data_IF_016906707768
#
_entry.id   IF_016906707768
#
_cell.length_a   1.000
_cell.length_b   1.000
_cell.length_c   1.000
_cell.angle_alpha   90.00
_cell.angle_beta   90.00
_cell.angle_gamma   90.00
#
_symmetry.space_group_name_H-M   'P 1'
#
loop_
_entity.id
_entity.type
_entity.pdbx_description
1 polymer ?
#
# COMPACT_ATOMS: atom_id res chain seq x y z
N UNK A 1 40.35 39.21 18.62
CA UNK A 1 39.27 39.12 19.97
C UNK A 1 38.49 39.96 19.59
N UNK A 2 37.07 39.07 19.36
CA UNK A 2 35.50 39.55 19.93
C UNK A 2 34.64 40.11 18.37
N UNK A 3 34.27 39.21 17.88
CA UNK A 3 32.94 39.34 17.10
C UNK A 3 32.09 40.13 18.09
N UNK A 4 31.41 41.02 17.44
CA UNK A 4 29.93 41.68 17.42
C UNK A 4 28.88 41.56 16.47
N UNK A 5 28.21 40.80 16.68
CA UNK A 5 26.74 41.22 16.95
C UNK A 5 25.84 41.44 15.54
N UNK A 6 25.10 40.66 15.29
CA UNK A 6 23.73 40.54 14.54
C UNK A 6 22.45 41.37 15.31
N UNK A 7 21.89 42.03 13.96
CA UNK A 7 20.42 42.59 14.69
C UNK A 7 19.65 42.78 13.45
N UNK A 8 19.03 42.10 12.89
CA UNK A 8 17.41 42.36 12.48
C UNK A 8 16.34 41.14 12.62
N UNK A 9 15.79 41.20 13.43
CA UNK A 9 14.61 40.13 13.00
C UNK A 9 13.23 41.22 13.61
N UNK A 10 12.20 41.25 12.79
CA UNK A 10 11.00 41.59 12.77
C UNK A 10 10.07 40.72 13.74
N UNK A 11 9.81 41.54 14.65
CA UNK A 11 8.76 40.62 15.54
C UNK A 11 7.71 41.38 14.75
N UNK A 12 6.43 40.14 14.76
CA UNK A 12 4.73 40.23 14.99
C UNK A 12 4.24 39.15 15.31
N UNK A 13 4.07 38.97 16.46
CA UNK A 13 3.12 37.75 16.79
C UNK A 13 1.86 39.05 17.15
N UNK A 14 0.48 38.30 16.92
CA UNK A 14 -0.66 38.05 17.59
C UNK A 14 -1.62 36.91 17.42
N UNK A 15 -1.39 35.96 17.80
CA UNK A 15 -2.79 35.81 19.02
C UNK A 15 -4.00 35.37 18.66
N UNK A 16 -4.89 34.90 18.76
CA UNK A 16 -5.53 33.58 19.55
C UNK A 16 -6.33 32.78 18.42
N UNK A 17 -6.70 31.43 18.78
CA UNK A 17 -7.43 30.38 19.43
C UNK A 17 -6.92 29.31 19.25
N UNK A 18 -5.91 28.46 19.78
CA UNK A 18 -6.45 26.76 20.32
C UNK A 18 -6.89 25.57 19.49
N UNK A 19 -6.05 24.69 18.83
CA UNK A 19 -6.30 23.51 18.95
C UNK A 19 -5.07 22.74 18.76
N UNK A 20 -4.07 22.54 19.61
CA UNK A 20 -3.08 21.62 19.70
C UNK A 20 -2.71 20.79 18.19
N UNK A 21 -1.80 21.33 17.37
CA UNK A 21 -0.81 20.88 16.33
C UNK A 21 0.45 21.62 16.29
N UNK A 22 1.10 22.40 17.24
CA UNK A 22 2.42 23.07 16.54
C UNK A 22 2.78 23.15 17.77
N UNK A 23 3.32 22.02 18.61
CA UNK A 23 4.86 22.84 19.23
C UNK A 23 5.18 21.27 18.76
N UNK A 24 6.52 21.57 18.47
CA UNK A 24 7.25 21.08 17.79
C UNK A 24 8.03 21.34 16.20
N UNK A 25 7.89 22.85 15.92
CA UNK A 25 9.14 23.44 15.49
C UNK A 25 10.04 24.50 16.43
N UNK A 26 11.14 24.10 16.31
CA UNK A 26 12.62 24.66 16.95
C UNK A 26 12.92 24.39 18.22
N UNK A 27 12.96 22.77 18.08
CA UNK A 27 13.82 22.14 18.55
C UNK A 27 14.36 20.65 17.48
N UNK A 28 15.06 20.56 16.62
CA UNK A 28 16.46 19.95 16.99
C UNK A 28 17.36 20.38 15.89
N UNK A 29 18.29 21.15 16.35
CA UNK A 29 20.01 21.92 15.71
C UNK A 29 20.55 20.06 15.58
N UNK A 30 21.36 19.47 14.57
CA UNK A 30 21.82 18.84 14.46
C UNK A 30 21.43 17.08 14.78
N UNK A 31 20.95 16.54 13.63
CA UNK A 31 21.13 15.39 12.93
C UNK A 31 20.24 15.30 11.43
N UNK A 32 20.89 14.58 11.03
CA UNK A 32 20.47 14.26 9.45
C UNK A 32 20.42 12.81 9.91
N UNK A 33 19.11 12.62 10.43
CA UNK A 33 18.14 11.45 10.63
C UNK A 33 18.13 10.63 9.07
N UNK A 34 19.48 9.77 8.93
CA UNK A 34 18.72 8.99 8.16
C UNK A 34 17.20 8.96 8.11
N UNK A 35 16.78 8.74 6.49
CA UNK A 35 15.56 7.88 6.33
C UNK A 35 15.56 6.65 7.28
N UNK A 36 15.09 6.50 8.32
CA UNK A 36 15.10 4.76 8.30
C UNK A 36 14.13 4.61 7.31
N UNK A 37 14.57 3.28 6.66
CA UNK A 37 13.17 2.94 5.70
C UNK A 37 12.00 2.34 6.67
N UNK A 38 11.17 3.14 6.54
CA UNK A 38 9.44 2.63 6.24
C UNK A 38 9.58 1.22 6.86
N UNK A 39 9.26 0.79 8.32
CA UNK A 39 9.83 -1.03 8.24
C UNK A 39 9.07 -1.88 8.00
N UNK A 40 9.19 -1.90 6.73
CA UNK A 40 8.64 -3.00 5.83
C UNK A 40 9.06 -4.16 7.08
N UNK A 41 7.92 -4.82 7.39
CA UNK A 41 8.48 -6.16 7.94
C UNK A 41 8.78 -7.02 6.99
N UNK A 42 10.27 -7.18 7.57
CA UNK A 42 11.43 -8.19 6.68
C UNK A 42 10.44 -9.91 6.48
N UNK A 43 9.48 -9.56 5.46
CA UNK A 43 9.59 -10.89 4.96
C UNK A 43 10.43 -11.70 4.64
N UNK A 44 11.52 -12.59 4.48
CA UNK A 44 12.51 -13.36 4.35
C UNK A 44 12.74 -13.24 2.50
N UNK A 45 13.26 -12.65 1.44
CA UNK A 45 13.58 -12.55 0.37
C UNK A 45 13.78 -14.19 -0.01
N UNK A 46 12.91 -15.06 -1.13
CA UNK A 46 13.68 -16.18 -1.74
C UNK A 46 13.05 -17.52 -1.61
N UNK A 47 11.67 -17.03 -1.80
CA UNK A 47 10.42 -18.36 -2.23
C UNK A 47 9.63 -17.27 -2.93
N UNK A 48 9.29 -17.95 -3.83
CA UNK A 48 8.24 -17.69 -5.18
C UNK A 48 7.22 -19.44 -4.84
N UNK A 49 7.17 -19.54 -3.21
CA UNK A 49 6.45 -20.36 -2.84
C UNK A 49 4.86 -19.81 -2.58
N UNK A 50 4.11 -20.12 -3.58
CA UNK A 50 2.92 -20.06 -3.64
C UNK A 50 2.52 -20.40 -2.41
N UNK A 51 1.40 -19.37 -1.69
CA UNK A 51 0.46 -20.29 -0.69
C UNK A 51 -0.33 -21.15 -0.69
N UNK A 52 0.14 -22.55 -0.51
CA UNK A 52 -0.34 -23.66 -1.17
C UNK A 52 -1.67 -24.04 0.16
N UNK A 53 -1.87 -23.90 1.10
CA UNK A 53 -2.67 -24.34 2.25
C UNK A 53 -3.40 -23.19 3.03
N UNK A 54 -5.04 -23.26 2.88
CA UNK A 54 -5.89 -22.46 3.95
C UNK A 54 -5.68 -23.82 4.81
N UNK A 55 -5.51 -22.83 6.20
CA UNK A 55 -5.64 -23.59 7.71
C UNK A 55 -5.98 -23.34 8.10
N UNK A 56 -7.44 -23.32 8.22
CA UNK A 56 -8.61 -23.13 9.34
C UNK A 56 -9.82 -23.72 9.37
N UNK A 57 -10.60 -23.69 10.54
CA UNK A 57 -11.44 -24.25 10.93
C UNK A 57 -12.81 -23.95 9.75
N UNK A 58 -13.87 -25.26 9.99
CA UNK A 58 -14.65 -24.90 8.96
C UNK A 58 -15.89 -23.79 9.56
N UNK A 59 -15.95 -23.06 9.12
CA UNK A 59 -17.52 -22.48 9.99
C UNK A 59 -19.00 -22.77 9.15
N UNK A 60 -20.09 -22.78 10.00
CA UNK A 60 -21.07 -23.08 9.46
C UNK A 60 -21.34 -22.06 8.52
N UNK A 61 -22.02 -22.67 7.05
CA UNK A 61 -21.73 -21.74 5.86
C UNK A 61 -23.24 -20.92 6.38
N UNK A 62 -23.74 -19.89 7.09
CA UNK A 62 -24.48 -18.75 6.84
C UNK A 62 -24.69 -17.95 5.28
N UNK A 63 -25.90 -18.54 4.54
CA UNK A 63 -26.17 -18.08 3.69
C UNK A 63 -25.73 -16.36 2.95
N UNK A 64 -25.79 -15.75 3.89
CA UNK A 64 -26.39 -14.27 3.65
C UNK A 64 -24.61 -13.93 3.85
N UNK A 65 -24.00 -14.70 4.50
CA UNK A 65 -22.21 -13.78 4.47
C UNK A 65 -21.72 -14.49 3.47
N UNK A 66 -22.07 -15.60 2.90
CA UNK A 66 -21.36 -16.32 1.22
C UNK A 66 -21.92 -15.14 0.36
N UNK A 67 -23.31 -15.07 0.52
CA UNK A 67 -23.29 -13.91 -0.83
C UNK A 67 -23.01 -12.60 -0.52
N UNK A 68 -22.78 -12.09 0.43
CA UNK A 68 -21.95 -10.65 0.60
C UNK A 68 -20.35 -11.20 0.25
N UNK A 69 -19.75 -11.75 0.99
CA UNK A 69 -18.43 -11.58 0.48
C UNK A 69 -18.10 -12.24 -0.89
N UNK A 70 -19.28 -12.94 -1.29
CA UNK A 70 -19.08 -13.05 -3.34
C UNK A 70 -19.08 -11.10 -4.08
N UNK A 71 -20.00 -11.40 -3.53
CA UNK A 71 -19.93 -9.79 -4.03
C UNK A 71 -18.69 -8.94 -4.03
N UNK A 72 -18.53 -9.15 -2.45
CA UNK A 72 -17.38 -7.69 -2.60
C UNK A 72 -15.90 -8.53 -3.37
N UNK A 73 -15.68 -9.69 -3.57
CA UNK A 73 -14.62 -10.22 -3.90
C UNK A 73 -14.94 -9.94 -5.20
N UNK A 74 -16.08 -10.20 -5.51
CA UNK A 74 -17.01 -9.97 -7.72
C UNK A 74 -16.35 -8.23 -7.81
N UNK A 75 -16.52 -7.95 -6.82
CA UNK A 75 -16.29 -6.00 -7.04
C UNK A 75 -14.65 -5.75 -7.46
N UNK A 76 -14.26 -6.25 -6.17
CA UNK A 76 -12.70 -5.78 -6.13
C UNK A 76 -12.07 -6.84 -7.70
N UNK A 77 -12.45 -7.92 -7.99
CA UNK A 77 -11.90 -8.54 -9.08
C UNK A 77 -12.55 -7.94 -10.48
N UNK A 78 -13.22 -7.24 -10.76
CA UNK A 78 -13.36 -6.07 -11.81
C UNK A 78 -12.84 -4.57 -11.43
N UNK A 79 -12.53 -4.26 -10.27
CA UNK A 79 -11.74 -3.29 -9.86
C UNK A 79 -10.18 -3.67 -10.45
N UNK A 80 -9.81 -4.53 -9.81
CA UNK A 80 -8.04 -5.73 -10.54
C UNK A 80 -8.49 -5.78 -11.97
N UNK A 81 -9.31 -5.76 -12.56
CA UNK A 81 -9.27 -6.08 -13.89
C UNK A 81 -8.86 -4.33 -14.86
N UNK A 82 -9.52 -4.01 -14.36
CA UNK A 82 -9.55 -2.34 -14.28
C UNK A 82 -8.21 -1.52 -14.31
N UNK A 83 -8.05 -1.93 -13.20
CA UNK A 83 -6.63 -2.04 -13.20
C UNK A 83 -5.58 -2.46 -13.94
N UNK A 84 -5.29 -3.64 -14.49
CA UNK A 84 -4.03 -4.06 -14.84
C UNK A 84 -4.67 -4.19 -16.03
N UNK A 85 -5.97 -3.73 -16.80
CA UNK A 85 -6.08 -3.31 -18.47
C UNK A 85 -5.40 -1.91 -18.35
N UNK A 86 -5.97 -0.96 -17.54
CA UNK A 86 -4.97 0.16 -17.70
C UNK A 86 -3.20 0.16 -17.56
N UNK A 87 -2.76 -0.26 -16.44
CA UNK A 87 -1.42 -0.59 -16.57
C UNK A 87 -0.88 -1.44 -17.82
N UNK A 88 -1.58 -2.23 -18.74
CA UNK A 88 -1.29 -3.08 -19.75
C UNK A 88 -1.29 -1.89 -20.59
N UNK A 89 -2.10 -1.10 -20.75
CA UNK A 89 -2.29 0.24 -21.83
C UNK A 89 -0.93 1.31 -21.64
N UNK A 90 -0.36 1.27 -20.49
CA UNK A 90 1.21 2.26 -20.51
C UNK A 90 2.33 1.33 -21.15
N UNK A 91 1.93 -0.30 -21.71
CA UNK A 91 3.40 -0.94 -22.15
C UNK A 91 4.32 -1.06 -21.45
N UNK A 92 4.20 -1.07 -19.82
CA UNK A 92 5.24 -1.14 -18.76
C UNK A 92 4.75 -2.19 -17.91
N UNK A 93 5.84 -3.04 -17.89
CA UNK A 93 6.14 -4.06 -16.77
C UNK A 93 6.90 -4.21 -15.47
N UNK A 94 6.79 -4.96 -14.60
CA UNK A 94 7.89 -4.79 -13.19
C UNK A 94 9.11 -4.35 -13.58
N UNK A 95 9.15 -5.01 -14.59
CA UNK A 95 10.83 -4.94 -15.05
C UNK A 95 11.49 -4.15 -16.22
N UNK A 96 10.56 -3.29 -16.72
CA UNK A 96 10.53 -2.34 -17.04
C UNK A 96 10.38 -0.77 -16.59
N UNK A 97 9.22 -0.61 -15.46
CA UNK A 97 8.66 0.47 -15.05
C UNK A 97 9.97 1.54 -14.15
N UNK A 98 11.21 0.68 -13.94
CA UNK A 98 12.28 1.56 -13.30
C UNK A 98 12.79 2.46 -14.69
N UNK A 99 12.82 2.04 -15.78
CA UNK A 99 13.53 2.43 -16.79
C UNK A 99 12.12 3.26 -17.47
N UNK A 100 11.29 3.81 -17.17
CA UNK A 100 9.91 4.24 -17.65
C UNK A 100 9.89 5.49 -17.82
N UNK A 101 9.67 6.61 -18.60
CA UNK A 101 9.95 7.92 -18.32
C UNK A 101 8.76 8.55 -17.00
N UNK A 102 9.09 9.84 -16.53
CA UNK A 102 8.08 10.17 -15.63
C UNK A 102 6.75 10.47 -15.79
N UNK A 103 6.32 10.35 -17.20
CA UNK A 103 4.88 10.14 -17.59
C UNK A 103 4.43 9.00 -17.02
N UNK A 104 4.82 7.88 -18.07
CA UNK A 104 4.59 6.58 -17.70
C UNK A 104 4.49 6.02 -16.24
N UNK A 105 5.12 6.62 -15.97
CA UNK A 105 5.58 6.17 -13.93
C UNK A 105 4.89 6.88 -13.53
N UNK A 106 4.26 8.46 -13.48
CA UNK A 106 3.46 8.63 -12.77
C UNK A 106 1.93 7.85 -13.11
N UNK A 107 1.70 7.62 -14.06
CA UNK A 107 0.43 7.64 -15.03
C UNK A 107 -0.03 5.44 -14.20
N UNK A 108 1.56 5.12 -13.66
CA UNK A 108 1.41 3.61 -13.23
C UNK A 108 0.87 3.99 -11.59
N UNK A 109 2.30 4.68 -11.06
CA UNK A 109 1.57 5.03 -9.79
C UNK A 109 0.18 5.51 -9.43
N UNK A 110 -0.16 6.46 -10.14
CA UNK A 110 -1.87 6.84 -9.94
C UNK A 110 -2.41 5.92 -10.13
N UNK A 111 -2.74 4.96 -11.53
CA UNK A 111 -3.25 3.64 -11.48
C UNK A 111 -3.69 2.66 -10.64
N UNK A 112 -2.70 2.29 -9.90
CA UNK A 112 -2.24 1.75 -8.61
C UNK A 112 -2.86 2.56 -7.56
N UNK A 113 -2.58 3.60 -6.86
CA UNK A 113 -3.16 4.50 -5.61
C UNK A 113 -4.54 4.55 -6.18
N UNK A 114 -5.45 4.48 -7.26
CA UNK A 114 -6.84 4.81 -7.46
C UNK A 114 -7.65 3.36 -7.14
N UNK A 115 -6.58 2.00 -7.48
CA UNK A 115 -7.34 0.86 -7.37
C UNK A 115 -7.24 0.63 -5.65
N UNK A 116 -6.49 0.89 -4.97
CA UNK A 116 -6.18 1.11 -3.76
C UNK A 116 -6.94 1.79 -2.96
N UNK A 117 -7.45 2.67 -3.42
CA UNK A 117 -8.47 3.46 -3.11
C UNK A 117 -9.83 3.09 -3.51
N UNK A 118 -10.15 2.76 -4.28
CA UNK A 118 -11.25 2.20 -4.97
C UNK A 118 -12.05 0.67 -4.38
N UNK A 119 -10.84 0.08 -3.89
CA UNK A 119 -10.75 -1.35 -3.27
C UNK A 119 -11.35 -1.07 -1.86
N UNK A 120 -10.02 -0.74 -1.53
CA UNK A 120 -10.42 0.09 0.34
C UNK A 120 -11.67 0.45 0.97
N UNK A 121 -12.42 1.66 0.16
CA UNK A 121 -13.94 1.95 0.09
C UNK A 121 -14.83 0.91 -0.16
N UNK A 122 -14.31 0.03 -0.46
CA UNK A 122 -15.24 -1.31 -0.66
C UNK A 122 -16.21 -0.91 1.13
N UNK A 123 -17.37 -1.17 0.80
CA UNK A 123 -18.25 -1.50 2.02
C UNK A 123 -17.68 -3.19 2.51
N UNK A 124 -17.04 -3.35 3.64
CA UNK A 124 -17.19 -4.82 4.22
C UNK A 124 -17.96 -4.74 5.68
N UNK A 125 -18.18 -3.58 6.01
CA UNK A 125 -19.06 -3.72 7.55
C UNK A 125 -20.62 -4.76 7.07
N UNK A 126 -21.19 -5.46 8.04
CA UNK A 126 -21.49 -6.47 7.98
C UNK A 126 -21.10 -8.07 7.23
N UNK A 127 -19.71 -8.15 7.38
CA UNK A 127 -19.34 -9.30 6.87
C UNK A 127 -19.20 -9.88 8.29
N UNK A 128 -18.11 -11.29 8.54
CA UNK A 128 -17.66 -11.84 9.31
C UNK A 128 -15.93 -10.94 9.84
N UNK A 129 -16.18 -11.09 11.09
CA UNK A 129 -14.81 -10.44 11.87
C UNK A 129 -13.49 -10.13 11.24
N UNK A 130 -13.14 -11.52 11.07
CA UNK A 130 -12.14 -12.44 10.72
C UNK A 130 -12.03 -11.72 9.25
N UNK A 131 -13.07 -12.35 7.98
CA UNK A 131 -12.94 -11.61 6.54
C UNK A 131 -12.59 -9.95 6.83
N UNK A 132 -13.36 -9.42 7.26
CA UNK A 132 -12.94 -8.01 7.64
C UNK A 132 -11.84 -7.50 7.83
N UNK A 133 -11.02 -8.08 8.92
CA UNK A 133 -9.82 -8.15 9.29
C UNK A 133 -8.80 -8.22 7.83
N UNK A 134 -9.12 -9.22 7.58
CA UNK A 134 -8.23 -10.11 6.42
C UNK A 134 -8.17 -9.31 5.15
N UNK A 135 -9.45 -8.49 4.93
CA UNK A 135 -9.34 -7.76 4.03
C UNK A 135 -8.97 -6.07 3.99
N UNK A 136 -8.97 -5.12 5.50
CA UNK A 136 -8.24 -4.49 5.57
C UNK A 136 -6.54 -4.71 5.32
N UNK A 137 -5.96 -5.46 5.82
CA UNK A 137 -4.99 -6.25 5.91
C UNK A 137 -4.20 -6.38 4.29
N UNK A 138 -5.11 -6.81 3.43
CA UNK A 138 -4.89 -7.01 1.72
C UNK A 138 -4.71 -5.44 1.29
N UNK A 139 -5.98 -4.74 1.87
CA UNK A 139 -6.43 -3.19 1.52
C UNK A 139 -4.86 -2.29 1.47
N UNK A 140 -4.67 -2.66 2.79
CA UNK A 140 -3.37 -2.03 3.27
C UNK A 140 -2.04 -2.11 2.95
N UNK A 141 -1.71 -3.78 2.26
CA UNK A 141 -0.60 -3.91 1.63
C UNK A 141 -0.48 -2.93 0.12
N UNK A 142 -1.34 -3.05 -0.69
CA UNK A 142 -1.59 -2.65 -1.89
C UNK A 142 -1.61 -0.57 -1.78
N UNK A 143 -2.26 -0.04 -0.70
CA UNK A 143 -1.85 1.56 -0.04
C UNK A 143 -0.37 1.24 0.25
N UNK A 144 0.38 0.51 0.69
CA UNK A 144 1.45 0.73 1.42
C UNK A 144 2.55 0.26 -0.18
N UNK A 145 1.97 -0.16 -1.30
CA UNK A 145 2.66 -0.41 -2.68
C UNK A 145 2.43 0.78 -3.40
N UNK A 146 1.22 1.43 -3.45
CA UNK A 146 1.04 2.87 -3.96
C UNK A 146 1.61 4.20 -3.25
N UNK A 147 2.04 4.37 -2.37
CA UNK A 147 2.80 4.78 -1.34
C UNK A 147 4.20 4.88 -1.65
N UNK A 148 4.72 3.95 -2.11
CA UNK A 148 6.17 3.87 -2.13
C UNK A 148 5.97 4.16 -4.04
N UNK A 149 5.28 3.65 -4.88
CA UNK A 149 5.22 4.33 -6.10
C UNK A 149 5.18 5.92 -6.11
N UNK A 150 3.85 6.46 -5.39
CA UNK A 150 3.85 7.75 -5.22
C UNK A 150 5.28 8.41 -4.61
N UNK A 151 6.35 8.12 -3.66
CA UNK A 151 7.58 8.30 -3.22
C UNK A 151 8.71 8.08 -3.99
N UNK A 152 8.13 7.45 -5.08
CA UNK A 152 9.46 6.55 -6.14
C UNK A 152 9.22 8.22 -7.09
N UNK A 153 8.14 9.16 -6.93
CA UNK A 153 7.98 10.17 -8.16
C UNK A 153 8.92 11.23 -7.71
N UNK A 154 9.51 11.44 -6.86
CA UNK A 154 9.95 12.05 -6.32
C UNK A 154 11.77 12.12 -7.01
N UNK A 155 12.38 12.96 -7.54
CA UNK A 155 13.87 12.40 -8.36
C UNK A 155 14.60 12.35 -7.13
N UNK A 156 14.42 12.87 -6.46
CA UNK A 156 15.45 12.87 -4.99
C UNK A 156 15.39 10.84 -4.61
N UNK A 157 14.36 10.50 -4.63
CA UNK A 157 14.05 9.68 -3.82
C UNK A 157 14.43 8.35 -4.94
N UNK A 158 14.54 8.55 -6.11
CA UNK A 158 14.40 7.61 -7.57
C UNK A 158 15.77 7.16 -7.68
N UNK A 159 16.12 8.54 -7.45
CA UNK A 159 17.98 8.84 -7.51
C UNK A 159 18.57 7.72 -6.60
N UNK A 160 18.30 7.78 -5.12
CA UNK A 160 18.75 7.18 -3.73
C UNK A 160 18.55 5.61 -3.92
N UNK A 161 17.60 5.25 -5.28
CA UNK A 161 17.23 3.81 -4.83
C UNK A 161 18.32 3.07 -6.83
N UNK A 162 18.69 2.66 -6.84
CA UNK A 162 19.58 1.68 -7.88
C UNK A 162 18.16 0.75 -8.47
N UNK A 163 18.01 0.59 -9.73
CA UNK A 163 17.28 -0.68 -10.31
C UNK A 163 16.88 -1.81 -10.06
N UNK A 164 18.32 -2.80 -8.91
CA UNK A 164 18.10 -3.93 -8.33
C UNK A 164 17.10 -3.81 -7.05
N UNK A 165 17.69 -2.73 -6.07
CA UNK A 165 16.98 -2.10 -5.07
C UNK A 165 15.52 -2.24 -5.35
N UNK A 166 15.02 -1.18 -6.65
CA UNK A 166 13.87 -0.85 -7.07
C UNK A 166 13.10 -2.34 -7.42
N UNK A 167 13.67 -3.28 -8.10
CA UNK A 167 13.56 -4.33 -8.09
C UNK A 167 12.76 -5.48 -7.34
N UNK A 168 14.01 -5.50 -6.36
CA UNK A 168 13.71 -6.29 -5.05
C UNK A 168 12.39 -5.44 -4.25
N UNK A 169 12.13 -4.38 -4.28
CA UNK A 169 11.41 -3.89 -3.76
C UNK A 169 10.09 -4.28 -4.31
N UNK A 170 9.64 -4.07 -5.14
CA UNK A 170 8.85 -4.36 -5.93
C UNK A 170 7.90 -5.39 -5.69
N UNK A 171 8.87 -6.60 -5.89
CA UNK A 171 9.03 -8.17 -6.01
C UNK A 171 8.36 -8.14 -4.19
N UNK A 172 8.88 -7.72 -3.51
CA UNK A 172 8.22 -7.49 -2.51
C UNK A 172 7.02 -7.29 -1.79
N UNK A 173 6.52 -6.24 -2.51
CA UNK A 173 5.07 -5.37 -2.26
C UNK A 173 4.66 -6.53 -3.04
N UNK A 174 4.88 -7.39 -3.94
CA UNK A 174 3.57 -7.72 -5.23
C UNK A 174 3.54 -9.59 -3.82
N UNK A 175 4.67 -9.85 -3.35
CA UNK A 175 4.82 -11.26 -2.56
C UNK A 175 3.74 -10.93 -1.52
N UNK A 176 4.00 -9.70 -0.64
CA UNK A 176 2.47 -9.51 0.55
C UNK A 176 1.16 -8.98 0.14
N UNK A 177 1.40 -8.62 -1.39
CA UNK A 177 -0.21 -8.20 -2.13
C UNK A 177 -0.40 -9.52 -2.28
N UNK A 178 0.27 -10.55 -2.31
CA UNK A 178 -0.27 -12.04 -3.17
C UNK A 178 -0.34 -13.02 -1.51
N UNK A 179 0.39 -13.18 -1.11
CA UNK A 179 0.59 -13.72 0.54
C UNK A 179 -1.25 -13.01 1.14
N UNK A 180 -1.32 -11.83 1.39
CA UNK A 180 -2.44 -11.21 2.35
C UNK A 180 -3.99 -11.43 1.33
N UNK A 181 -3.91 -11.61 -0.18
CA UNK A 181 -5.31 -12.33 -0.83
C UNK A 181 -5.49 -13.27 -0.60
N UNK A 182 -4.39 -14.06 -0.85
CA UNK A 182 -4.78 -15.57 -0.20
C UNK A 182 -5.30 -15.72 1.00
N UNK A 183 -5.17 -14.88 1.92
CA UNK A 183 -5.25 -15.02 3.57
C UNK A 183 -6.68 -14.31 2.94
N UNK A 184 -7.05 -13.88 2.52
CA UNK A 184 -8.87 -13.35 2.32
C UNK A 184 -9.54 -14.35 1.50
N UNK A 185 -8.88 -14.97 0.49
CA UNK A 185 -9.90 -16.05 -0.43
C UNK A 185 -9.62 -17.32 1.19
N UNK A 186 -8.65 -17.78 1.79
CA UNK A 186 -8.87 -18.81 2.28
C UNK A 186 -9.77 -18.41 3.65
N UNK A 187 -9.71 -17.46 4.39
CA UNK A 187 -11.21 -16.98 5.63
C UNK A 187 -12.21 -17.31 4.36
N UNK A 188 -12.73 -16.34 3.17
CA UNK A 188 -13.39 -16.48 2.46
C UNK A 188 -14.52 -18.24 2.37
N UNK A 189 -12.85 -19.03 2.15
CA UNK A 189 -13.60 -20.26 1.63
C UNK A 189 -13.90 -21.40 2.71
N UNK A 190 -13.63 -20.55 4.46
CA UNK A 190 -14.04 -21.23 5.92
C UNK A 190 -15.80 -21.01 5.57
N UNK A 191 -15.90 -20.00 5.43
CA UNK A 191 -17.62 -19.67 4.97
C UNK A 191 -18.05 -20.44 3.96
N UNK A 192 -17.38 -20.92 2.78
CA UNK A 192 -18.26 -21.49 1.88
C UNK A 192 -18.23 -20.97 0.07
N UNK A 193 -17.58 -20.18 0.59
CA UNK A 193 -17.61 -19.41 -0.56
C UNK A 193 -16.55 -20.20 -1.96
N UNK A 194 -16.87 -20.68 -3.05
CA UNK A 194 -15.84 -21.57 -4.12
C UNK A 194 -14.59 -20.25 -4.26
N UNK A 195 -13.30 -20.51 -4.04
CA UNK A 195 -12.29 -20.07 -3.92
C UNK A 195 -11.34 -20.04 -5.41
N UNK A 196 -11.83 -20.71 -6.18
CA UNK A 196 -11.28 -21.52 -7.52
C UNK A 196 -11.36 -20.17 -8.69
N UNK A 197 -13.07 -19.67 -8.23
CA UNK A 197 -13.14 -18.50 -9.21
C UNK A 197 -12.61 -17.26 -8.93
N UNK A 198 -11.97 -17.08 -7.73
CA UNK A 198 -10.94 -15.86 -7.86
C UNK A 198 -9.22 -16.45 -7.80
N UNK A 199 -9.15 -17.12 -7.56
CA UNK A 199 -7.60 -17.81 -7.47
C UNK A 199 -6.92 -17.15 -9.16
N UNK A 200 -6.38 -16.48 -9.50
CA UNK A 200 -5.82 -16.13 -10.58
C UNK A 200 -3.90 -16.53 -10.37
#
# INVERSE_FOLDING_TARGET
MKLKSILSIVVFAAAFVSSAAVAGLFAVKTEIQTIEPIFVSAASPGSDARPTQCFGHRHNAETSAVAKINALLKQDDESGRAHHAKVQSLNVDDSTLFAADDSTFSDYAAVTTRYADQSGAMKDSGLPSDFQSTWRVHMRAWRDYADFLEAMKIPEMRAAVDEDAFALLNKQYDADIKQTYFEVLCVAGSYGVNIDKFLR
#
